data_IF_592392246116
#
_entry.id   IF_592392246116
#
_cell.length_a   1.000
_cell.length_b   1.000
_cell.length_c   1.000
_cell.angle_alpha   90.00
_cell.angle_beta   90.00
_cell.angle_gamma   90.00
#
_symmetry.space_group_name_H-M   'P 1'
#
loop_
_entity.id
_entity.type
_entity.pdbx_description
1 polymer ?
#
# COMPACT_ATOMS: atom_id res chain seq x y z
N UNK A 1 25.43 38.26 -3.72
CA UNK A 1 25.18 37.30 -4.87
C UNK A 1 25.44 35.66 -4.42
N UNK A 2 26.23 35.32 -3.70
CA UNK A 2 26.65 33.98 -3.39
C UNK A 2 26.03 33.03 -2.77
N UNK A 3 24.41 33.76 -1.98
CA UNK A 3 23.40 33.39 -1.14
C UNK A 3 21.83 32.94 -2.09
N UNK A 4 22.11 33.24 -3.26
CA UNK A 4 20.85 33.23 -4.39
C UNK A 4 21.44 32.27 -5.01
N UNK A 5 22.66 31.85 -5.67
CA UNK A 5 23.16 30.73 -6.31
C UNK A 5 23.19 29.55 -5.37
N UNK A 6 23.39 29.60 -4.04
CA UNK A 6 23.81 28.39 -3.38
C UNK A 6 21.81 27.42 -2.90
N UNK A 7 20.81 28.92 -3.22
CA UNK A 7 19.44 28.34 -2.69
C UNK A 7 19.08 27.77 -3.97
N UNK A 8 19.69 28.03 -5.55
CA UNK A 8 18.65 27.68 -6.61
C UNK A 8 19.48 26.06 -6.80
N UNK A 9 20.66 25.83 -6.63
CA UNK A 9 21.26 24.89 -6.40
C UNK A 9 20.57 23.49 -6.02
N UNK A 10 20.48 24.02 -4.58
CA UNK A 10 19.33 23.15 -3.81
C UNK A 10 17.86 22.70 -4.28
N UNK A 11 17.95 23.53 -4.81
CA UNK A 11 16.48 23.63 -5.36
C UNK A 11 16.41 22.25 -6.69
N UNK A 12 17.23 22.74 -7.30
CA UNK A 12 17.35 21.64 -8.62
C UNK A 12 17.86 20.41 -7.89
N UNK A 13 18.82 20.09 -7.34
CA UNK A 13 19.15 18.73 -6.68
C UNK A 13 17.67 18.02 -5.88
N UNK A 14 17.32 18.76 -5.49
CA UNK A 14 15.76 18.20 -4.64
C UNK A 14 15.06 18.06 -5.94
N UNK A 15 14.44 19.04 -6.83
CA UNK A 15 13.69 18.34 -7.75
C UNK A 15 14.24 17.19 -8.85
N UNK A 16 15.78 17.00 -8.45
CA UNK A 16 15.96 15.99 -9.61
C UNK A 16 16.22 14.39 -8.46
N UNK A 17 16.17 14.25 -7.15
CA UNK A 17 15.88 14.04 -6.01
C UNK A 17 14.63 13.17 -6.20
N UNK A 18 13.58 13.81 -6.15
CA UNK A 18 12.29 14.14 -6.04
C UNK A 18 11.92 12.92 -7.24
N UNK A 19 12.24 13.82 -8.84
CA UNK A 19 11.94 12.71 -9.90
C UNK A 19 12.61 11.12 -9.65
N UNK A 20 13.64 10.78 -9.21
CA UNK A 20 14.42 9.72 -9.24
C UNK A 20 13.61 8.90 -8.48
N UNK A 21 13.23 9.63 -7.16
CA UNK A 21 12.46 8.41 -6.38
C UNK A 21 10.75 8.09 -6.98
N UNK A 22 10.04 9.44 -7.38
CA UNK A 22 8.90 8.96 -8.44
C UNK A 22 9.51 7.93 -9.16
N UNK A 23 10.26 7.71 -9.89
CA UNK A 23 10.67 6.66 -10.80
C UNK A 23 10.93 5.44 -10.77
N UNK A 24 11.78 5.48 -9.23
CA UNK A 24 12.35 4.16 -8.75
C UNK A 24 10.59 3.44 -8.35
N UNK A 25 9.78 3.80 -7.33
CA UNK A 25 8.54 4.14 -6.84
C UNK A 25 7.62 3.37 -8.16
N UNK A 26 7.57 4.37 -8.96
CA UNK A 26 6.86 3.57 -10.54
C UNK A 26 7.26 2.14 -10.94
N UNK A 27 8.01 2.23 -11.19
CA UNK A 27 9.25 1.05 -11.45
C UNK A 27 8.35 0.03 -10.50
N UNK A 28 8.61 0.04 -9.50
CA UNK A 28 8.57 -1.13 -8.16
C UNK A 28 7.08 -1.57 -8.44
N UNK A 29 6.16 -0.72 -8.25
CA UNK A 29 4.85 -0.63 -8.61
C UNK A 29 4.75 -1.47 -9.90
N UNK A 30 5.11 -1.30 -10.82
CA UNK A 30 5.22 -2.02 -12.47
C UNK A 30 4.99 -3.04 -12.45
N UNK A 31 6.59 -3.45 -11.66
CA UNK A 31 7.04 -4.81 -11.69
C UNK A 31 6.27 -5.95 -10.66
N UNK A 32 6.07 -5.25 -9.57
CA UNK A 32 4.76 -5.76 -8.83
C UNK A 32 3.34 -6.35 -8.99
N UNK A 33 2.63 -5.14 -9.91
CA UNK A 33 1.75 -5.14 -10.63
C UNK A 33 1.34 -6.13 -11.87
N UNK A 34 2.23 -6.14 -12.42
CA UNK A 34 2.80 -6.98 -13.71
C UNK A 34 2.43 -8.51 -13.02
N UNK A 35 2.67 -9.37 -11.85
CA UNK A 35 2.79 -10.45 -11.43
C UNK A 35 1.35 -10.66 -10.00
N UNK A 36 1.06 -9.52 -10.02
CA UNK A 36 -0.67 -9.58 -9.52
C UNK A 36 -1.19 -10.64 -9.44
N UNK A 37 -2.14 -11.39 -9.32
CA UNK A 37 -3.41 -11.86 -9.52
C UNK A 37 -4.04 -12.02 -7.90
N UNK A 38 -5.94 -11.48 -8.45
CA UNK A 38 -6.61 -10.96 -7.32
C UNK A 38 -7.14 -12.17 -6.90
N UNK A 39 -7.01 -12.70 -5.63
CA UNK A 39 -8.09 -14.06 -5.40
C UNK A 39 -8.45 -13.63 -3.43
N UNK A 40 -9.71 -14.00 -3.58
CA UNK A 40 -10.24 -13.46 -2.24
C UNK A 40 -9.85 -14.23 -1.00
N UNK A 41 -9.92 -13.77 -0.11
CA UNK A 41 -9.03 -14.47 1.08
C UNK A 41 -10.07 -15.74 1.89
N UNK A 42 -11.01 -15.77 1.34
CA UNK A 42 -11.94 -17.00 1.73
C UNK A 42 -11.32 -18.23 0.32
N UNK A 43 -10.78 -17.74 -0.45
CA UNK A 43 -9.59 -19.05 -0.23
C UNK A 43 -9.16 -19.19 -0.63
N UNK A 44 -8.32 -18.34 -0.66
CA UNK A 44 -6.92 -18.36 0.21
C UNK A 44 -6.61 -18.86 1.89
N UNK A 45 -7.19 -18.17 2.43
CA UNK A 45 -7.34 -18.93 3.89
C UNK A 45 -8.16 -19.25 4.69
N UNK A 46 -9.30 -19.19 3.77
CA UNK A 46 -10.57 -19.73 4.40
C UNK A 46 -11.31 -18.89 5.43
N UNK A 47 -10.40 -17.62 5.05
CA UNK A 47 -11.31 -16.90 6.13
C UNK A 47 -11.89 -15.15 5.19
N UNK A 48 -12.92 -14.58 5.96
CA UNK A 48 -13.25 -13.88 5.15
C UNK A 48 -12.35 -12.10 4.93
N UNK A 49 -11.57 -12.38 5.55
CA UNK A 49 -10.46 -11.06 5.68
C UNK A 49 -9.24 -11.63 6.80
N UNK A 50 -8.15 -11.06 6.05
CA UNK A 50 -7.04 -12.15 6.07
C UNK A 50 -6.09 -11.01 5.81
N UNK A 51 -5.61 -10.38 6.33
CA UNK A 51 -4.20 -8.97 5.95
C UNK A 51 -2.63 -9.59 6.00
N UNK A 52 -2.58 -9.82 4.91
CA UNK A 52 -1.14 -10.34 4.66
C UNK A 52 -0.26 -9.92 3.92
N UNK A 53 1.17 -9.62 4.36
CA UNK A 53 2.27 -9.43 3.18
C UNK A 53 2.50 -10.33 2.31
N UNK A 54 2.38 -10.44 1.12
CA UNK A 54 2.70 -11.76 0.18
C UNK A 54 4.42 -11.37 -0.44
N UNK A 55 5.19 -12.09 0.31
CA UNK A 55 6.92 -11.79 0.28
C UNK A 55 7.06 -12.62 -0.87
N UNK A 56 6.64 -13.63 -1.60
CA UNK A 56 6.97 -14.92 -1.88
C UNK A 56 6.09 -14.88 -3.57
N UNK A 57 6.27 -15.35 -4.53
CA UNK A 57 5.50 -15.65 -5.85
C UNK A 57 5.31 -16.94 -5.65
N UNK A 58 4.03 -17.26 -5.91
CA UNK A 58 3.72 -18.81 -5.92
C UNK A 58 4.46 -20.17 -6.94
N UNK A 59 4.09 -21.12 -7.00
CA UNK A 59 4.53 -21.94 -8.11
C UNK A 59 4.67 -21.46 -9.57
N UNK A 60 3.62 -20.57 -9.81
CA UNK A 60 3.13 -19.85 -11.09
C UNK A 60 4.14 -18.79 -11.38
N UNK A 61 5.14 -18.10 -10.05
CA UNK A 61 5.61 -17.09 -10.38
C UNK A 61 4.73 -15.59 -9.86
N UNK A 62 3.51 -15.97 -9.70
CA UNK A 62 2.53 -15.02 -9.42
C UNK A 62 2.31 -14.35 -7.86
N UNK A 63 2.11 -13.42 -7.61
CA UNK A 63 1.90 -12.61 -6.11
C UNK A 63 0.05 -12.49 -5.88
N UNK A 64 -0.06 -13.48 -5.26
CA UNK A 64 -1.29 -14.03 -5.13
C UNK A 64 -2.10 -13.08 -3.82
N UNK A 65 -2.94 -12.56 -4.14
CA UNK A 65 -3.69 -11.60 -2.75
C UNK A 65 -5.26 -11.21 -2.92
N UNK A 66 -5.72 -10.54 -2.02
CA UNK A 66 -6.58 -9.50 -2.58
C UNK A 66 -6.24 -8.11 -1.86
N UNK A 67 -6.99 -7.07 -1.93
CA UNK A 67 -6.92 -5.58 -1.90
C UNK A 67 -6.06 -5.45 -0.92
N UNK A 68 -6.24 -5.61 0.31
CA UNK A 68 -5.63 -5.15 1.72
C UNK A 68 -3.88 -6.13 1.40
N UNK A 69 -3.63 -7.48 0.86
CA UNK A 69 -2.75 -7.89 1.10
C UNK A 69 -1.84 -7.11 -0.07
N UNK A 70 -2.54 -6.51 -1.42
CA UNK A 70 -1.71 -5.53 -2.26
C UNK A 70 -1.06 -4.36 -1.71
N UNK A 71 -1.69 -4.15 -1.03
CA UNK A 71 -1.52 -2.75 -0.39
C UNK A 71 -0.22 -2.82 0.41
N UNK A 72 -0.66 -4.18 1.31
CA UNK A 72 0.92 -4.44 2.17
C UNK A 72 1.96 -4.79 1.29
N UNK A 73 1.46 -5.31 0.83
CA UNK A 73 2.93 -6.04 -0.37
C UNK A 73 3.64 -5.37 -1.04
N UNK A 74 2.93 -4.19 -1.63
CA UNK A 74 4.03 -3.28 -2.36
C UNK A 74 4.36 -1.95 -1.40
N UNK A 75 3.83 -1.89 -0.31
CA UNK A 75 4.57 -1.09 1.02
C UNK A 75 5.48 -1.46 1.19
N UNK A 76 5.70 -3.01 1.78
CA UNK A 76 6.63 -3.31 2.11
C UNK A 76 7.80 -3.70 1.00
N UNK A 77 7.62 -3.57 -0.17
CA UNK A 77 8.48 -3.17 -1.38
C UNK A 77 9.13 -1.93 -1.57
N UNK A 78 8.33 -0.97 -1.37
CA UNK A 78 8.79 0.48 -1.28
C UNK A 78 9.65 0.86 -0.22
N UNK A 79 9.62 -0.18 0.81
CA UNK A 79 10.75 -0.04 2.01
C UNK A 79 11.50 -0.83 2.27
N UNK A 80 12.02 -1.45 0.81
CA UNK A 80 13.26 -2.58 0.59
C UNK A 80 12.93 -3.70 1.18
N UNK A 81 11.50 -4.04 0.90
CA UNK A 81 11.56 -5.12 1.93
C UNK A 81 11.58 -5.54 3.35
N UNK A 82 11.72 -4.33 4.02
CA UNK A 82 11.89 -4.19 5.37
C UNK A 82 11.10 -3.77 6.19
N UNK A 83 10.52 -4.67 7.32
CA UNK A 83 9.59 -5.06 8.37
C UNK A 83 9.71 -3.11 9.13
N UNK A 84 11.08 -3.20 9.20
CA UNK A 84 10.62 -2.05 10.25
C UNK A 84 10.94 -0.29 9.62
N UNK A 85 11.78 -0.40 8.25
CA UNK A 85 11.12 0.56 7.49
C UNK A 85 9.34 1.06 7.24
N UNK A 86 8.72 -0.12 7.10
CA UNK A 86 7.34 -0.04 6.53
C UNK A 86 6.77 0.28 8.06
N UNK A 87 6.45 -0.29 9.08
CA UNK A 87 5.84 0.32 10.28
C UNK A 87 6.50 1.80 11.00
N UNK A 88 7.77 1.74 10.04
CA UNK A 88 8.15 3.57 10.57
C UNK A 88 7.34 4.32 9.60
N UNK A 89 7.05 4.17 8.41
CA UNK A 89 6.16 4.67 7.69
C UNK A 89 4.61 4.62 7.74
N UNK A 90 3.95 3.79 8.09
CA UNK A 90 2.68 3.71 8.77
C UNK A 90 2.66 4.41 10.33
N UNK A 91 3.69 4.32 11.42
CA UNK A 91 3.69 4.77 12.52
C UNK A 91 3.77 6.96 12.17
N UNK A 92 4.68 6.95 11.13
CA UNK A 92 4.72 8.39 11.10
C UNK A 92 3.66 8.88 10.01
N UNK A 93 2.48 8.02 9.68
CA UNK A 93 1.79 8.21 8.81
C UNK A 93 2.03 9.09 7.46
N UNK A 94 3.49 8.25 7.07
CA UNK A 94 4.12 8.59 5.49
C UNK A 94 3.31 7.79 4.36
N UNK A 95 3.08 6.81 5.32
CA UNK A 95 2.15 5.71 4.41
C UNK A 95 0.65 5.41 5.33
N UNK A 96 -0.25 4.47 4.63
CA UNK A 96 -1.29 4.17 5.24
C UNK A 96 -2.16 3.38 4.25
N UNK A 97 -2.61 2.14 5.08
CA UNK A 97 -3.75 1.43 4.33
C UNK A 97 -5.14 2.15 4.37
N UNK A 98 -5.95 2.63 3.83
CA UNK A 98 -7.50 3.28 3.71
C UNK A 98 -8.41 2.16 2.94
N UNK A 99 -9.18 2.27 4.13
CA UNK A 99 -10.27 1.72 3.48
C UNK A 99 -11.32 2.59 2.60
N UNK A 100 -12.17 2.41 1.71
CA UNK A 100 -12.84 3.07 0.71
C UNK A 100 -13.94 2.06 0.50
N UNK A 101 -15.24 2.34 -0.47
CA UNK A 101 -16.12 1.49 -0.67
C UNK A 101 -17.23 2.52 -1.41
N UNK A 102 -18.24 2.11 -1.76
CA UNK A 102 -19.52 2.53 -2.73
C UNK A 102 -20.37 3.46 -2.02
N UNK A 103 -20.11 3.41 -0.47
CA UNK A 103 -20.69 4.42 0.32
C UNK A 103 -20.23 4.85 1.42
N UNK A 104 -19.99 5.80 2.04
CA UNK A 104 -19.33 5.59 3.53
C UNK A 104 -19.72 5.06 4.35
N UNK A 105 -20.63 4.32 4.21
CA UNK A 105 -21.15 2.96 5.28
C UNK A 105 -20.36 1.54 5.18
N UNK A 106 -19.91 1.14 4.22
CA UNK A 106 -19.71 0.15 3.46
C UNK A 106 -18.40 -0.07 2.87
N UNK A 107 -17.71 0.00 3.78
CA UNK A 107 -15.93 -0.99 3.57
C UNK A 107 -15.94 -1.92 2.52
N UNK A 108 -15.34 -1.89 1.37
CA UNK A 108 -15.32 -2.86 0.55
C UNK A 108 -13.98 -3.14 0.20
N UNK A 109 -13.23 -2.17 -0.20
CA UNK A 109 -11.68 -2.47 -0.89
C UNK A 109 -10.66 -1.19 0.20
N UNK A 110 -9.37 -1.66 0.01
CA UNK A 110 -8.03 -1.34 0.55
C UNK A 110 -7.53 -1.08 -0.32
N UNK A 111 -6.71 0.32 -0.16
CA UNK A 111 -6.00 1.26 -1.15
C UNK A 111 -4.62 1.57 -0.37
N UNK A 112 -3.53 1.55 -0.72
CA UNK A 112 -2.22 2.40 0.13
C UNK A 112 -2.29 3.67 -0.81
N UNK A 113 -2.22 4.47 0.41
CA UNK A 113 -1.24 5.78 0.52
C UNK A 113 -0.22 5.58 1.06
N UNK A 114 1.12 6.46 -0.44
CA UNK A 114 2.30 6.16 -0.28
C UNK A 114 2.64 7.77 -0.07
N UNK A 115 3.55 8.14 0.64
CA UNK A 115 3.76 10.04 0.70
C UNK A 115 2.67 11.12 -0.56
N UNK A 116 1.15 10.69 0.15
CA UNK A 116 0.40 12.08 -0.29
C UNK A 116 -0.45 10.98 -1.65
N UNK A 117 -0.04 10.56 -2.27
CA UNK A 117 -0.35 9.72 -3.41
C UNK A 117 -1.04 8.50 -3.20
N UNK A 118 -1.73 7.93 -3.67
CA UNK A 118 -2.60 6.54 -3.84
C UNK A 118 -2.46 5.72 -5.01
N UNK A 119 -2.57 3.95 -4.59
CA UNK A 119 -2.27 2.80 -5.43
C UNK A 119 -3.59 1.91 -4.79
N UNK A 120 -3.92 1.00 -5.68
CA UNK A 120 -4.88 0.01 -5.75
C UNK A 120 -4.22 -1.35 -6.81
N UNK A 121 -5.22 -2.55 -6.69
CA UNK A 121 -5.29 -3.15 -7.58
C UNK A 121 -5.51 -3.24 -9.16
N UNK A 122 -6.59 -1.79 -8.97
CA UNK A 122 -7.60 -2.00 -9.66
C UNK A 122 -7.07 -0.60 -10.69
N UNK A 123 -6.15 0.47 -9.90
CA UNK A 123 -5.52 1.33 -10.86
C UNK A 123 -4.05 0.99 -11.62
N UNK A 124 -3.40 0.23 -9.97
CA UNK A 124 -2.00 -0.12 -10.75
C UNK A 124 -1.16 0.77 -10.93
N UNK A 125 -1.42 1.69 -10.49
CA UNK A 125 -0.37 3.19 -10.72
C UNK A 125 -0.54 3.97 -9.56
N UNK A 126 0.18 4.58 -9.02
CA UNK A 126 0.07 6.17 -8.13
C UNK A 126 -0.80 7.47 -9.03
N UNK A 127 -1.27 7.76 -8.30
CA UNK A 127 -2.03 8.97 -8.54
C UNK A 127 -2.83 9.51 -7.51
N UNK A 128 -3.39 10.81 -8.01
CA UNK A 128 -3.72 11.69 -6.49
C UNK A 128 -5.41 10.96 -5.86
N UNK A 129 -5.45 11.33 -5.00
CA UNK A 129 -6.91 11.25 -4.40
C UNK A 129 -7.95 11.19 -4.97
N UNK A 130 -7.83 11.97 -5.87
CA UNK A 130 -9.28 12.29 -6.54
C UNK A 130 -9.46 11.11 -7.90
N UNK A 131 -8.40 10.27 -7.91
CA UNK A 131 -8.57 9.09 -8.99
C UNK A 131 -9.28 8.01 -8.58
N UNK A 132 -9.04 7.62 -6.74
CA UNK A 132 -9.84 6.75 -6.74
C UNK A 132 -11.31 7.31 -6.30
N UNK A 133 -11.52 8.23 -5.36
CA UNK A 133 -13.06 8.91 -5.26
C UNK A 133 -13.42 8.72 -6.80
N UNK A 134 -13.68 8.86 -7.76
CA UNK A 134 -14.13 8.83 -8.73
C UNK A 134 -15.16 7.84 -8.86
N UNK A 135 -14.74 6.83 -8.30
CA UNK A 135 -15.56 5.01 -7.78
C UNK A 135 -15.79 4.61 -6.56
N UNK A 136 -15.03 5.42 -5.65
CA UNK A 136 -15.32 5.39 -3.47
C UNK A 136 -15.51 5.64 -3.05
N UNK A 137 -15.79 5.92 -1.66
CA UNK A 137 -16.44 6.78 -0.88
C UNK A 137 -15.02 6.21 0.34
N UNK A 138 -14.25 7.37 0.57
CA UNK A 138 -13.30 7.26 1.97
C UNK A 138 -13.65 7.20 3.15
N UNK A 139 -13.51 6.05 4.04
CA UNK A 139 -14.41 6.04 5.22
C UNK A 139 -12.97 6.21 6.69
N UNK A 140 -14.08 7.78 6.93
CA UNK A 140 -13.47 8.13 7.83
C UNK A 140 -12.99 7.09 9.49
N UNK A 141 -13.85 6.43 9.66
CA UNK A 141 -13.36 5.32 10.75
C UNK A 141 -11.78 4.51 10.41
N UNK A 142 -12.13 4.05 9.44
CA UNK A 142 -10.95 3.63 9.15
C UNK A 142 -9.83 3.83 8.10
N UNK A 143 -10.49 4.53 7.34
CA UNK A 143 -9.82 5.66 6.48
C UNK A 143 -7.92 6.43 6.66
N UNK A 144 -7.74 6.53 5.76
CA UNK A 144 -6.40 7.84 6.12
C UNK A 144 -5.50 6.93 6.53
N UNK A 145 -5.27 5.57 6.45
CA UNK A 145 -4.37 4.79 7.08
C UNK A 145 -4.07 5.03 8.36
N UNK A 146 -5.14 4.45 9.25
CA UNK A 146 -4.57 4.33 10.90
C UNK A 146 -3.89 3.85 11.14
N UNK A 147 -2.56 3.52 12.00
CA UNK A 147 -1.65 2.65 12.09
C UNK A 147 -2.23 1.37 12.88
N UNK A 148 -2.90 2.12 13.90
CA UNK A 148 -3.11 0.52 14.95
C UNK A 148 -4.23 -0.09 14.48
N UNK A 149 -4.85 0.77 13.56
CA UNK A 149 -5.93 -0.40 12.61
C UNK A 149 -5.29 -1.05 11.73
N UNK A 150 -4.08 -0.95 11.11
CA UNK A 150 -3.63 -1.83 10.32
C UNK A 150 -2.89 -3.08 11.19
N UNK A 151 -2.13 -2.62 12.16
CA UNK A 151 -1.57 -3.90 13.35
C UNK A 151 -2.68 -4.68 13.66
N UNK A 152 -3.81 -4.27 13.81
CA UNK A 152 -4.67 -5.13 14.81
C UNK A 152 -5.52 -5.92 13.48
N UNK A 153 -5.27 -6.05 12.65
CA UNK A 153 -6.03 -6.28 11.48
C UNK A 153 -5.20 -7.15 10.95
N UNK A 154 -3.70 -7.07 10.95
CA UNK A 154 -2.54 -7.99 10.75
C UNK A 154 -2.22 -9.06 11.54
N UNK A 155 -2.51 -8.49 13.46
CA UNK A 155 -2.03 -9.68 14.07
C UNK A 155 -3.05 -10.57 14.16
N UNK A 156 -4.96 -9.97 13.45
CA UNK A 156 -5.82 -11.08 14.09
C UNK A 156 -5.77 -11.88 12.69
N UNK A 157 -5.36 -11.50 11.73
CA UNK A 157 -5.09 -12.21 10.56
C UNK A 157 -4.14 -13.47 10.96
N UNK A 158 -2.63 -13.25 11.55
CA UNK A 158 -2.00 -14.05 12.09
C UNK A 158 -2.26 -15.20 13.03
N UNK A 159 -3.43 -14.63 13.76
CA UNK A 159 -4.07 -15.52 15.00
C UNK A 159 -5.03 -16.31 13.82
N UNK A 160 -6.01 -15.86 13.13
CA UNK A 160 -7.06 -17.09 12.97
C UNK A 160 -6.45 -18.06 11.70
N UNK A 161 -5.24 -17.62 10.81
CA UNK A 161 -4.19 -18.77 9.99
C UNK A 161 -3.54 -19.68 10.83
N UNK A 162 -3.18 -19.39 12.28
CA UNK A 162 -2.58 -20.23 13.29
C UNK A 162 -3.35 -21.38 13.74
N UNK A 163 -4.95 -20.98 13.89
CA UNK A 163 -6.02 -22.19 14.16
C UNK A 163 -6.46 -23.01 13.18
N UNK A 164 -6.32 -22.59 11.84
CA UNK A 164 -6.62 -22.86 10.64
C UNK A 164 -6.13 -24.15 10.24
N UNK A 165 -4.56 -23.75 10.36
CA UNK A 165 -3.65 -24.59 10.32
C UNK A 165 -3.53 -26.25 10.61
N UNK A 166 -3.96 -26.16 11.70
CA UNK A 166 -4.53 -27.51 12.92
C UNK A 166 -5.87 -28.07 12.55
#
# INVERSE_FOLDING_TARGET
>A
MTAILVSAQNLSVQKMMNKAEVTSRDKIAADFTSKWEYRFDSEQYGSADAWVIIRKEDEKGKLVGDCEDYALSILWRLCDKSDWKMWWMLLTRQAGICCVGPSKWKASHAVLRYKGEYIDNWTRKFGPKSEIEKNHTFHVAYGHGLFHFTVIKMLMSKVVRIFKKR
#
